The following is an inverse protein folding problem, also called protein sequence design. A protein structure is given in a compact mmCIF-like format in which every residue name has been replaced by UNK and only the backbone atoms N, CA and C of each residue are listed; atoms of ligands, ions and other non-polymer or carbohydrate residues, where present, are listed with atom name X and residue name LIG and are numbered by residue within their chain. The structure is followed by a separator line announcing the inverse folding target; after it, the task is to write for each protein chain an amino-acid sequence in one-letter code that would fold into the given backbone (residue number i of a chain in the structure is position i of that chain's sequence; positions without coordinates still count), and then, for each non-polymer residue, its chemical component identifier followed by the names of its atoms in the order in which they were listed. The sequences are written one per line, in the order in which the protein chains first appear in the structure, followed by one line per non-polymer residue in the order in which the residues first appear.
data_IF_730760222162
#
_entry.id   IF_730760222162
#
_cell.length_a   1.000
_cell.length_b   1.000
_cell.length_c   1.000
_cell.angle_alpha   90.00
_cell.angle_beta   90.00
_cell.angle_gamma   90.00
#
_symmetry.space_group_name_H-M   'P 1'
#
loop_
_entity.id
_entity.type
_entity.pdbx_description
1 polymer ?
#
# COMPACT_ATOMS: atom_id res chain seq x y z
N UNK A 1 -12.05 -15.12 6.53
CA UNK A 1 -12.33 -16.71 7.72
C UNK A 1 -11.65 -16.60 8.79
N UNK A 2 -11.81 -17.13 10.15
CA UNK A 2 -11.13 -17.33 11.22
C UNK A 2 -12.10 -17.89 11.99
N UNK A 3 -10.83 -18.58 13.27
CA UNK A 3 -11.85 -19.30 14.47
C UNK A 3 -11.87 -18.08 15.38
N UNK A 4 -11.24 -16.75 14.85
CA UNK A 4 -10.86 -15.89 16.56
C UNK A 4 -11.04 -16.55 17.75
N UNK A 5 -10.47 -17.30 17.83
CA UNK A 5 -9.79 -17.95 19.31
C UNK A 5 -8.12 -17.34 19.35
N UNK A 6 -8.08 -17.51 18.27
CA UNK A 6 -6.28 -17.35 18.54
C UNK A 6 -5.18 -18.88 17.95
N UNK A 7 -3.97 -18.20 18.14
CA UNK A 7 -2.86 -19.01 18.17
C UNK A 7 -2.01 -18.87 18.61
N UNK A 8 -0.81 -20.19 18.97
CA UNK A 8 0.35 -19.56 19.25
C UNK A 8 1.43 -19.06 19.22
N UNK A 9 1.07 -18.10 17.59
CA UNK A 9 1.81 -16.25 17.40
C UNK A 9 1.17 -15.48 17.67
N UNK A 10 -0.23 -15.41 17.50
CA UNK A 10 -0.73 -14.64 17.98
C UNK A 10 -1.35 -14.43 19.87
N UNK A 11 -1.37 -15.19 20.16
CA UNK A 11 -1.97 -15.52 21.44
C UNK A 11 -3.45 -16.09 21.34
N UNK A 12 -4.17 -16.39 22.16
CA UNK A 12 -5.36 -16.75 22.26
C UNK A 12 -6.37 -15.65 22.77
N UNK A 13 -7.44 -15.23 22.43
CA UNK A 13 -8.14 -14.14 23.16
C UNK A 13 -10.06 -15.00 23.08
N UNK A 14 -10.69 -13.85 23.72
CA UNK A 14 -11.86 -14.58 23.92
C UNK A 14 -13.25 -13.83 23.09
N UNK A 15 -14.25 -14.19 22.85
CA UNK A 15 -15.13 -14.33 22.15
C UNK A 15 -15.82 -12.15 21.83
N UNK A 16 -14.98 -11.60 22.52
CA UNK A 16 -14.76 -10.20 22.45
C UNK A 16 -14.17 -9.36 21.32
N UNK A 17 -13.16 -10.30 20.79
CA UNK A 17 -12.48 -9.70 19.38
C UNK A 17 -13.73 -9.87 17.80
N UNK A 18 -14.24 -11.30 18.37
CA UNK A 18 -15.31 -11.48 16.94
C UNK A 18 -16.63 -10.57 17.18
N UNK A 19 -16.96 -10.31 18.66
CA UNK A 19 -18.40 -9.27 18.87
C UNK A 19 -18.19 -8.43 18.15
N UNK A 20 -17.00 -7.38 18.71
CA UNK A 20 -16.69 -5.87 18.86
C UNK A 20 -16.14 -5.88 17.31
N UNK A 21 -15.58 -7.22 16.35
CA UNK A 21 -15.52 -6.93 14.51
C UNK A 21 -17.05 -6.91 14.12
N UNK A 22 -18.01 -7.59 14.74
CA UNK A 22 -18.90 -8.17 13.84
C UNK A 22 -19.80 -6.59 13.70
N UNK A 23 -20.04 -6.49 15.22
CA UNK A 23 -20.53 -4.84 15.28
C UNK A 23 -20.25 -3.62 14.79
N UNK A 24 -19.18 -3.64 14.23
CA UNK A 24 -18.39 -2.36 13.80
C UNK A 24 -18.81 -3.16 12.28
N UNK A 25 -18.47 -4.40 11.67
CA UNK A 25 -18.54 -4.68 10.32
C UNK A 25 -19.82 -4.72 9.55
N UNK A 26 -20.90 -5.50 10.37
CA UNK A 26 -21.81 -5.93 9.64
C UNK A 26 -23.09 -4.70 8.97
N UNK A 27 -22.68 -3.64 9.70
CA UNK A 27 -23.51 -2.07 9.47
C UNK A 27 -22.71 -1.78 8.41
N UNK A 28 -21.40 -1.54 8.02
CA UNK A 28 -20.93 -0.98 7.03
C UNK A 28 -20.83 -1.98 6.18
N UNK A 29 -20.26 -3.24 6.32
CA UNK A 29 -19.75 -3.77 4.84
C UNK A 29 -21.01 -4.90 4.65
N UNK A 30 -21.79 -5.11 5.48
CA UNK A 30 -22.89 -7.23 5.76
C UNK A 30 -23.08 -6.65 4.73
N UNK A 31 -23.65 -6.45 3.41
CA UNK A 31 -24.30 -6.34 1.73
C UNK A 31 -23.28 -7.08 1.01
N UNK A 32 -22.50 -7.07 1.66
CA UNK A 32 -21.01 -7.82 0.45
C UNK A 32 -19.76 -7.89 0.88
N UNK A 33 -19.70 -8.45 2.08
CA UNK A 33 -18.51 -8.94 2.95
C UNK A 33 -19.18 -9.65 4.01
N UNK A 34 -18.69 -11.05 4.51
CA UNK A 34 -19.22 -11.85 5.29
C UNK A 34 -17.31 -12.43 6.47
N UNK A 35 -18.25 -12.25 7.63
CA UNK A 35 -16.97 -13.05 8.44
C UNK A 35 -17.67 -14.34 8.84
N UNK A 36 -16.55 -15.40 8.16
CA UNK A 36 -16.93 -16.79 8.36
C UNK A 36 -16.19 -17.57 9.86
N UNK A 37 -16.56 -17.69 10.48
CA UNK A 37 -16.47 -18.00 12.34
C UNK A 37 -15.88 -19.74 11.89
N UNK A 38 -14.99 -20.27 11.36
CA UNK A 38 -14.55 -21.44 10.87
C UNK A 38 -13.06 -21.49 10.59
N UNK A 39 -12.53 -23.00 10.78
CA UNK A 39 -11.35 -23.16 9.82
C UNK A 39 -10.91 -22.83 8.40
N UNK A 40 -10.02 -22.82 7.87
CA UNK A 40 -10.06 -22.47 6.58
C UNK A 40 -9.80 -23.59 6.12
N UNK A 41 -9.89 -24.77 6.40
CA UNK A 41 -10.14 -26.57 5.48
C UNK A 41 -11.76 -26.34 5.59
N UNK A 42 -12.17 -25.95 6.41
CA UNK A 42 -14.11 -26.16 6.48
C UNK A 42 -14.15 -24.82 5.85
N UNK A 43 -14.08 -23.68 5.48
CA UNK A 43 -14.49 -22.45 5.01
C UNK A 43 -14.15 -23.01 3.31
N UNK A 44 -13.26 -23.82 3.14
CA UNK A 44 -13.22 -24.34 1.34
C UNK A 44 -14.25 -24.87 0.92
N UNK A 45 -14.85 -25.24 1.43
CA UNK A 45 -16.04 -25.99 1.24
C UNK A 45 -17.03 -25.04 0.63
N UNK A 46 -17.13 -24.03 0.76
CA UNK A 46 -18.12 -22.71 0.26
C UNK A 46 -17.57 -21.74 -1.13
N UNK A 47 -16.20 -22.42 -1.52
CA UNK A 47 -15.95 -21.84 -2.81
C UNK A 47 -15.46 -22.70 -4.00
N UNK A 48 -15.89 -22.33 -5.08
CA UNK A 48 -16.14 -22.64 -6.70
C UNK A 48 -14.54 -22.83 -6.80
N UNK A 49 -14.09 -23.88 -7.45
CA UNK A 49 -13.13 -23.77 -8.09
C UNK A 49 -12.24 -22.48 -8.77
N UNK A 50 -11.15 -22.01 -9.35
CA UNK A 50 -10.99 -20.97 -9.76
C UNK A 50 -12.13 -19.43 -9.46
N UNK A 51 -12.71 -19.50 -8.21
CA UNK A 51 -13.67 -18.36 -8.17
C UNK A 51 -12.82 -16.96 -7.48
N UNK A 52 -11.75 -17.33 -7.05
CA UNK A 52 -11.28 -16.50 -6.13
C UNK A 52 -9.99 -15.51 -6.88
N UNK A 53 -10.28 -14.02 -6.89
CA UNK A 53 -9.41 -13.11 -7.85
C UNK A 53 -8.59 -12.97 -7.26
N UNK A 54 -8.59 -12.54 -5.57
CA UNK A 54 -7.84 -12.16 -4.51
C UNK A 54 -7.45 -13.29 -3.10
N UNK A 55 -6.73 -13.65 -2.76
CA UNK A 55 -6.67 -14.47 -1.78
C UNK A 55 -5.61 -14.06 -1.02
N UNK A 56 -5.93 -14.14 0.32
CA UNK A 56 -5.26 -13.31 1.15
C UNK A 56 -4.87 -13.95 2.22
N UNK A 57 -3.32 -14.81 2.72
CA UNK A 57 -3.27 -15.82 3.91
C UNK A 57 -2.50 -14.58 4.61
N UNK A 58 -2.80 -14.90 6.24
CA UNK A 58 -2.58 -14.24 7.24
C UNK A 58 -2.80 -15.34 8.31
N UNK A 59 -2.76 -16.42 8.64
CA UNK A 59 -2.69 -17.79 9.39
C UNK A 59 -2.04 -18.10 10.57
N UNK A 60 -1.61 -19.14 10.81
CA UNK A 60 -0.05 -19.58 11.70
C UNK A 60 1.19 -19.20 11.09
N UNK A 61 1.58 -18.69 11.25
CA UNK A 61 3.08 -18.61 10.75
C UNK A 61 4.13 -19.67 10.34
N UNK A 62 3.82 -21.18 11.18
CA UNK A 62 4.76 -21.94 10.94
C UNK A 62 4.59 -22.29 9.64
N UNK A 63 6.26 -23.33 8.96
CA UNK A 63 6.65 -23.18 7.93
C UNK A 63 5.37 -24.55 7.23
N UNK A 64 4.94 -25.18 8.00
CA UNK A 64 3.91 -26.37 7.75
C UNK A 64 2.46 -25.47 7.51
N UNK A 65 2.18 -24.95 8.43
CA UNK A 65 0.63 -24.16 8.25
C UNK A 65 0.83 -23.35 7.28
N UNK A 66 1.35 -21.90 6.75
CA UNK A 66 1.99 -21.48 5.36
C UNK A 66 1.33 -22.27 4.60
N UNK A 67 2.11 -23.38 4.37
CA UNK A 67 2.07 -24.20 3.04
C UNK A 67 0.88 -24.57 3.00
N UNK A 68 0.38 -25.48 3.91
CA UNK A 68 -0.94 -25.94 3.90
C UNK A 68 -1.60 -25.43 3.35
N UNK A 69 -1.96 -24.11 4.10
CA UNK A 69 -3.03 -22.90 3.59
C UNK A 69 -3.11 -22.37 1.89
N UNK A 70 -1.96 -22.24 1.63
CA UNK A 70 -1.42 -22.15 0.16
C UNK A 70 -2.15 -23.18 -0.75
N UNK A 71 -1.46 -24.00 -0.52
CA UNK A 71 -1.71 -25.57 -1.36
C UNK A 71 -3.51 -26.23 -0.99
N UNK A 72 -3.70 -26.21 -0.14
CA UNK A 72 -5.07 -26.13 -0.45
C UNK A 72 -6.16 -25.44 -1.08
N UNK A 73 -5.69 -24.15 -0.53
CA UNK A 73 -6.61 -22.71 -1.46
C UNK A 73 -6.35 -22.24 -3.13
N UNK A 74 -4.95 -22.67 -3.25
CA UNK A 74 -4.97 -22.45 -4.69
C UNK A 74 -5.54 -22.81 -5.90
N UNK A 75 -6.52 -24.28 -5.65
CA UNK A 75 -6.98 -24.36 -6.94
C UNK A 75 -8.35 -23.18 -6.50
N UNK A 76 -8.85 -22.88 -5.58
CA UNK A 76 -9.72 -22.40 -5.92
C UNK A 76 -9.70 -20.75 -6.07
N UNK A 77 -7.96 -20.21 -6.48
CA UNK A 77 -7.70 -19.19 -6.92
C UNK A 77 -7.83 -19.07 -8.66
N UNK A 78 -8.77 -18.08 -8.78
CA UNK A 78 -8.70 -18.23 -10.39
C UNK A 78 -7.42 -17.95 -11.27
N UNK A 79 -7.26 -18.33 -12.79
CA UNK A 79 -5.77 -18.54 -13.17
C UNK A 79 -5.18 -17.27 -13.07
N UNK A 80 -5.55 -16.31 -13.41
CA UNK A 80 -4.77 -14.94 -13.07
C UNK A 80 -5.21 -14.14 -11.65
N UNK A 81 -5.70 -15.16 -11.10
CA UNK A 81 -5.65 -14.66 -9.42
C UNK A 81 -4.26 -14.44 -8.49
N UNK A 82 -4.61 -13.15 -7.80
CA UNK A 82 -3.40 -13.04 -6.99
C UNK A 82 -3.41 -13.33 -5.77
N UNK A 83 -2.51 -14.20 -5.32
CA UNK A 83 -2.29 -14.20 -4.02
C UNK A 83 -0.97 -13.61 -2.69
N UNK A 84 -1.87 -13.20 -1.86
CA UNK A 84 -1.15 -12.41 -1.01
C UNK A 84 -1.04 -13.09 0.21
N UNK A 85 0.81 -12.70 1.04
CA UNK A 85 1.06 -13.87 1.65
C UNK A 85 1.98 -13.00 3.03
N UNK A 86 1.51 -12.75 4.34
CA UNK A 86 1.64 -11.94 5.41
C UNK A 86 3.39 -12.46 5.70
N UNK A 87 3.86 -11.80 6.74
CA UNK A 87 5.14 -11.49 7.44
C UNK A 87 6.49 -12.57 6.79
N UNK A 88 6.54 -12.28 5.32
CA UNK A 88 7.76 -12.76 4.63
C UNK A 88 9.00 -12.70 5.14
N UNK A 89 8.98 -11.66 5.82
CA UNK A 89 10.68 -11.30 6.44
C UNK A 89 10.63 -11.37 8.41
N UNK A 90 10.17 -11.95 8.52
CA UNK A 90 9.69 -12.52 10.38
C UNK A 90 10.70 -13.76 9.84
N UNK A 91 11.95 -13.95 10.95
CA UNK A 91 13.43 -15.60 11.15
C UNK A 91 13.06 -15.29 12.07
N UNK A 92 12.41 -14.66 13.32
CA UNK A 92 13.10 -15.37 14.35
C UNK A 92 11.22 -15.85 15.31
N UNK A 93 11.42 -17.01 16.49
CA UNK A 93 10.13 -16.90 17.24
C UNK A 93 9.82 -18.25 16.40
N UNK A 94 10.50 -19.19 15.70
CA UNK A 94 10.10 -20.21 14.82
C UNK A 94 9.03 -19.88 13.51
N UNK A 95 9.08 -18.82 13.01
CA UNK A 95 8.14 -18.02 11.90
C UNK A 95 8.79 -18.91 10.84
N UNK A 96 8.24 -19.95 10.11
CA UNK A 96 8.67 -20.30 9.32
C UNK A 96 8.01 -19.96 7.66
N UNK A 97 7.22 -18.46 7.30
CA UNK A 97 6.58 -18.16 6.26
C UNK A 97 7.65 -17.65 5.51
N UNK A 98 8.68 -16.91 5.65
CA UNK A 98 9.82 -16.43 4.87
C UNK A 98 10.55 -17.67 4.03
N UNK A 99 10.92 -19.15 4.75
CA UNK A 99 11.04 -19.77 3.78
C UNK A 99 10.28 -20.76 2.73
N UNK A 100 9.15 -20.36 3.29
CA UNK A 100 8.08 -21.26 2.08
C UNK A 100 7.81 -20.06 1.05
N UNK A 101 7.86 -18.89 1.53
CA UNK A 101 8.23 -17.89 0.38
C UNK A 101 9.67 -18.32 -0.44
N UNK A 102 10.57 -18.13 0.14
CA UNK A 102 11.73 -18.33 -0.91
C UNK A 102 11.34 -19.59 -1.57
N UNK A 103 10.46 -20.69 -1.81
CA UNK A 103 10.33 -21.36 -2.69
C UNK A 103 9.15 -21.34 -3.48
N UNK A 104 8.05 -20.42 -3.07
CA UNK A 104 7.03 -19.99 -4.06
C UNK A 104 7.11 -18.86 -5.19
N UNK A 105 8.23 -18.68 -4.76
CA UNK A 105 8.50 -17.14 -5.72
C UNK A 105 9.07 -17.44 -6.39
N UNK A 106 10.03 -18.44 -6.85
CA UNK A 106 10.88 -19.05 -7.82
C UNK A 106 9.80 -19.72 -8.86
N UNK A 107 8.64 -20.16 -8.69
CA UNK A 107 7.35 -21.07 -9.09
C UNK A 107 6.36 -19.92 -9.41
N UNK A 108 6.25 -18.86 -9.54
CA UNK A 108 5.11 -17.70 -9.33
C UNK A 108 5.55 -16.81 -9.43
N UNK A 109 5.63 -15.86 -10.66
CA UNK A 109 5.92 -14.77 -10.90
C UNK A 109 5.11 -13.57 -9.43
N UNK A 110 6.21 -13.02 -8.62
CA UNK A 110 6.38 -12.59 -7.60
C UNK A 110 7.12 -11.29 -7.16
N UNK A 111 6.31 -10.34 -6.41
CA UNK A 111 6.87 -9.40 -5.52
C UNK A 111 6.93 -9.55 -4.63
N UNK A 112 8.02 -8.95 -3.32
CA UNK A 112 7.98 -8.82 -1.88
C UNK A 112 8.19 -7.17 -1.60
N UNK A 113 7.26 -6.84 -1.13
CA UNK A 113 7.71 -5.92 -0.10
C UNK A 113 8.32 -6.20 0.90
N UNK A 114 9.46 -6.08 1.35
CA UNK A 114 10.68 -6.07 2.34
C UNK A 114 11.03 -5.25 3.54
N UNK A 115 9.77 -4.37 3.69
CA UNK A 115 9.82 -3.39 5.16
C UNK A 115 8.59 -4.34 6.16
N UNK A 116 8.49 -3.60 7.26
CA UNK A 116 8.06 -4.15 8.41
C UNK A 116 8.23 -5.78 8.53
N UNK A 117 7.21 -6.60 8.70
CA UNK A 117 7.20 -7.90 8.78
C UNK A 117 7.53 -8.84 7.63
N UNK A 118 7.16 -8.10 6.21
CA UNK A 118 7.37 -8.33 5.13
C UNK A 118 5.74 -8.45 4.52
N UNK A 119 5.93 -8.71 3.16
CA UNK A 119 4.65 -8.72 2.26
C UNK A 119 4.43 -9.22 0.84
N UNK A 120 4.33 -10.70 0.96
CA UNK A 120 4.60 -11.41 -0.15
C UNK A 120 3.00 -11.10 -1.45
N UNK A 121 3.53 -10.77 -2.93
CA UNK A 121 2.55 -10.87 -3.39
C UNK A 121 2.61 -11.35 -4.78
N UNK A 122 1.81 -12.83 -5.63
CA UNK A 122 2.55 -13.63 -6.35
C UNK A 122 1.36 -13.91 -7.25
N UNK A 123 1.32 -14.04 -8.40
CA UNK A 123 -0.26 -13.94 -9.26
C UNK A 123 0.26 -15.74 -9.77
N UNK A 124 -0.84 -16.56 -9.74
CA UNK A 124 -1.01 -18.20 -10.69
C UNK A 124 -0.54 -18.14 -11.48
N UNK A 125 -1.15 -17.12 -12.76
CA UNK A 125 -0.27 -17.26 -13.78
C UNK A 125 0.15 -15.73 -14.32
N UNK A 126 0.24 -15.75 -15.76
CA UNK A 126 0.75 -14.68 -16.49
C UNK A 126 0.01 -13.57 -17.26
N UNK A 127 -1.52 -13.80 -17.03
CA UNK A 127 -2.49 -13.01 -17.69
C UNK A 127 -2.96 -11.89 -16.22
N UNK A 128 -1.84 -11.02 -15.96
CA UNK A 128 -2.64 -9.97 -15.15
C UNK A 128 -2.41 -8.74 -15.64
N UNK A 129 -3.26 -7.93 -14.57
CA UNK A 129 -3.31 -6.39 -15.17
C UNK A 129 -2.14 -5.48 -15.56
N UNK A 130 -1.01 -5.02 -16.62
CA UNK A 130 -0.38 -4.44 -17.17
C UNK A 130 0.22 -3.27 -15.63
N UNK A 131 -0.53 -2.78 -15.12
CA UNK A 131 -0.38 -1.98 -13.62
C UNK A 131 0.45 -3.08 -12.79
N UNK A 132 -0.01 -4.54 -12.70
CA UNK A 132 0.46 -5.39 -11.21
C UNK A 132 1.51 -5.44 -12.01
N UNK A 133 1.96 -5.69 -13.63
CA UNK A 133 2.94 -6.25 -14.02
C UNK A 133 4.00 -5.23 -14.11
N UNK A 134 3.92 -4.22 -13.92
CA UNK A 134 5.09 -3.21 -14.12
C UNK A 134 5.00 -2.83 -12.76
N UNK A 135 4.24 -3.43 -11.71
CA UNK A 135 5.07 -3.39 -10.06
C UNK A 135 5.57 -4.73 -9.65
N UNK A 136 5.86 -5.63 -10.54
CA UNK A 136 5.74 -6.84 -10.60
C UNK A 136 7.20 -7.19 -11.11
N UNK A 137 7.86 -6.75 -12.16
CA UNK A 137 8.63 -6.57 -12.97
C UNK A 137 9.42 -6.04 -13.42
N UNK A 138 8.93 -4.37 -13.22
CA UNK A 138 9.65 -2.67 -13.30
C UNK A 138 10.56 -3.17 -13.46
N UNK A 139 11.56 -2.02 -13.56
CA UNK A 139 13.07 -1.71 -13.69
C UNK A 139 13.69 -1.18 -12.06
N UNK A 140 12.26 -0.39 -11.70
CA UNK A 140 12.36 0.17 -9.89
C UNK A 140 11.57 -0.27 -9.44
N UNK A 141 11.80 -1.93 -9.09
CA UNK A 141 10.97 -1.92 -7.73
C UNK A 141 11.53 -1.31 -6.29
N UNK A 142 12.68 -0.97 -6.27
CA UNK A 142 13.21 -0.39 -4.71
C UNK A 142 12.21 0.74 -4.54
N UNK A 143 11.82 1.67 -5.88
CA UNK A 143 11.45 3.21 -5.76
C UNK A 143 9.94 2.95 -5.27
N UNK A 144 9.35 1.96 -5.54
CA UNK A 144 8.26 1.28 -5.85
C UNK A 144 8.08 0.40 -4.10
N UNK A 145 8.85 0.21 -3.73
CA UNK A 145 8.81 -0.44 -2.36
C UNK A 145 9.02 0.98 -1.29
N UNK A 146 10.19 1.60 -1.64
CA UNK A 146 10.14 3.28 -0.45
C UNK A 146 9.20 3.90 -0.57
N UNK A 147 8.47 3.77 -2.01
CA UNK A 147 7.11 5.01 -1.64
C UNK A 147 6.03 4.45 -0.71
N UNK A 148 5.80 3.01 -1.18
CA UNK A 148 4.33 2.38 0.10
C UNK A 148 5.66 2.23 1.47
N UNK A 149 6.87 1.99 1.45
CA UNK A 149 7.34 2.17 2.84
C UNK A 149 6.96 4.13 3.35
N UNK A 150 6.94 4.61 2.94
CA UNK A 150 7.03 5.94 3.24
C UNK A 150 5.86 6.47 3.49
N UNK A 151 4.81 6.19 2.53
CA UNK A 151 3.41 5.94 3.23
C UNK A 151 2.89 5.16 4.48
N UNK A 152 3.38 4.25 4.64
CA UNK A 152 2.90 3.38 5.73
C UNK A 152 3.58 3.80 6.75
N UNK A 153 5.05 4.64 6.78
CA UNK A 153 5.72 5.31 7.65
C UNK A 153 4.87 6.28 8.29
N UNK A 154 4.24 6.98 7.68
CA UNK A 154 3.41 8.60 8.03
C UNK A 154 2.22 8.36 9.10
N UNK A 155 1.69 6.83 9.04
CA UNK A 155 0.79 6.66 10.37
C UNK A 155 1.20 5.66 11.23
N UNK A 156 2.13 4.78 10.65
CA UNK A 156 2.71 3.66 11.63
C UNK A 156 3.35 4.56 12.96
N UNK A 157 4.25 5.15 12.29
CA UNK A 157 5.42 5.57 13.38
C UNK A 157 4.08 6.99 14.38
N UNK A 158 3.50 7.87 14.45
CA UNK A 158 2.61 8.22 15.39
C UNK A 158 1.86 7.43 16.16
N UNK A 159 1.12 5.93 15.69
CA UNK A 159 0.94 5.11 16.22
C UNK A 159 1.36 4.29 17.25
N UNK A 160 2.77 4.25 16.72
CA UNK A 160 3.92 3.39 17.88
C UNK A 160 4.02 4.36 18.57
N UNK A 161 4.16 5.76 18.46
CA UNK A 161 4.85 6.39 19.63
C UNK A 161 3.64 6.45 20.28
N UNK A 162 2.43 6.84 20.30
CA UNK A 162 0.84 6.73 21.32
C UNK A 162 1.32 5.76 21.67
N UNK A 163 1.60 4.34 21.31
CA UNK A 163 1.60 2.64 22.19
C UNK A 163 2.88 2.71 23.23
N UNK A 164 3.83 3.19 22.38
CA UNK A 164 4.88 3.26 23.57
C UNK A 164 5.02 4.67 24.39
N UNK A 165 4.59 5.72 24.40
CA UNK A 165 4.11 6.52 25.41
C UNK A 165 2.58 6.12 26.52
N UNK A 166 2.23 5.37 26.02
CA UNK A 166 1.20 4.40 26.74
C UNK A 166 1.60 3.64 28.11
N UNK A 167 2.30 2.66 27.09
CA UNK A 167 3.85 1.83 27.81
C UNK A 167 4.52 2.33 28.67
N UNK A 168 5.11 3.83 28.55
CA UNK A 168 6.03 4.71 29.46
C UNK A 168 4.99 5.24 30.70
N UNK A 169 3.73 5.17 30.15
CA UNK A 169 3.15 5.90 31.63
C UNK A 169 2.58 4.82 32.58
N UNK A 170 1.74 3.79 32.56
CA UNK A 170 1.83 2.37 33.16
C UNK A 170 3.27 2.11 33.73
N UNK A 171 4.23 1.75 32.94
CA UNK A 171 5.46 1.53 33.61
C UNK A 171 5.84 2.76 34.60
N UNK A 172 5.43 3.86 35.02
CA UNK A 172 5.50 5.30 35.89
C UNK A 172 5.12 4.55 36.48
N UNK A 173 3.22 4.52 36.40
CA UNK A 173 2.64 3.80 37.68
C UNK A 173 2.87 3.06 38.51
N UNK A 174 3.56 1.71 37.15
CA UNK A 174 4.59 0.43 38.33
C UNK A 174 5.18 0.87 39.67
N UNK A 175 6.33 1.52 38.83
CA UNK A 175 7.78 2.22 39.59
C UNK A 175 6.72 3.08 40.65
N UNK A 176 5.82 4.04 40.60
CA UNK A 176 5.05 4.93 41.49
C UNK A 176 4.64 3.78 42.99
N UNK A 177 4.23 2.99 42.53
CA UNK A 177 3.90 2.03 43.32
C UNK A 177 5.09 0.84 44.23
N UNK A 178 5.84 0.46 43.22
CA UNK A 178 6.59 -0.18 44.32
C UNK A 178 7.75 0.77 44.99
N UNK A 179 7.87 1.87 44.81
CA UNK A 179 8.55 2.67 45.48
C UNK A 179 7.77 3.02 46.66
N UNK A 180 6.26 2.66 46.61
CA UNK A 180 6.01 3.40 47.62
C UNK A 180 5.45 1.86 48.54
N UNK A 181 6.01 0.79 47.91
CA UNK A 181 5.82 -0.46 48.67
C UNK A 181 7.04 -0.63 49.25
N UNK A 182 8.58 -0.58 48.99
CA UNK A 182 9.65 -0.40 49.20
C UNK A 182 9.75 0.21 50.82
N UNK A 183 9.38 1.85 50.67
CA UNK A 183 9.19 2.81 51.96
C UNK A 183 8.41 2.15 52.87
N UNK A 184 7.68 1.03 52.69
CA UNK A 184 6.68 0.51 53.85
C UNK A 184 7.04 -1.05 54.06
N UNK A 185 7.86 -1.33 53.11
CA UNK A 185 8.51 -2.39 53.76
C UNK A 185 9.99 -2.83 55.05
N UNK A 186 9.13 -3.39 55.71
CA UNK A 186 9.44 -4.33 57.45
C UNK A 186 10.79 -5.28 56.88
N UNK A 187 10.88 -6.25 56.07
CA UNK A 187 11.42 -7.13 56.15
C UNK A 187 12.91 -6.71 55.26
N UNK A 188 14.16 -7.14 55.83
CA UNK A 188 15.18 -6.79 54.71
C UNK A 188 15.41 -7.48 53.61
N UNK A 189 14.99 -9.05 53.43
CA UNK A 189 14.61 -9.64 51.87
C UNK A 189 13.76 -9.09 51.40
N UNK A 190 12.45 -8.63 51.69
CA UNK A 190 11.64 -8.20 50.76
C UNK A 190 12.02 -7.03 49.73
N UNK A 191 12.61 -5.92 50.95
CA UNK A 191 13.34 -4.67 50.54
C UNK A 191 14.22 -5.12 49.42
N UNK A 192 15.38 -5.97 49.77
CA UNK A 192 16.29 -6.04 48.05
C UNK A 192 15.50 -6.47 47.17
N UNK A 193 14.57 -7.90 47.14
CA UNK A 193 13.86 -7.81 46.35
C UNK A 193 13.06 -6.95 45.29
N UNK A 194 12.76 -6.16 46.02
CA UNK A 194 11.83 -4.93 45.78
C UNK A 194 12.52 -3.69 45.04
N UNK A 195 13.83 -3.32 45.64
CA UNK A 195 15.23 -2.60 45.04
C UNK A 195 15.21 -3.14 43.61
N UNK A 196 15.58 -4.72 43.34
CA UNK A 196 15.78 -5.27 42.40
C UNK A 196 15.24 -4.91 41.51
N UNK A 197 13.91 -5.43 41.34
CA UNK A 197 12.63 -4.55 40.34
C UNK A 197 12.33 -3.19 40.38
N UNK A 198 12.58 -2.87 41.04
CA UNK A 198 12.75 -1.60 41.22
C UNK A 198 13.56 -0.71 40.34
N UNK A 199 14.94 -1.11 40.31
CA UNK A 199 16.35 -1.43 39.25
C UNK A 199 15.63 -1.44 37.67
N UNK A 200 15.61 -2.78 37.76
CA UNK A 200 14.68 -3.20 36.09
C UNK A 200 13.79 -2.48 35.52
N UNK A 201 12.68 -1.97 36.64
CA UNK A 201 12.02 -0.92 35.76
C UNK A 201 12.55 0.19 35.44
N UNK A 202 13.29 0.86 36.24
CA UNK A 202 14.11 2.17 35.89
C UNK A 202 14.79 2.05 34.44
N UNK A 203 15.77 0.91 34.51
CA UNK A 203 16.23 0.42 32.97
C UNK A 203 15.29 0.27 31.82
N UNK A 204 14.67 -0.57 31.91
CA UNK A 204 13.16 -0.60 31.17
C UNK A 204 12.52 0.96 30.16
N UNK A 205 12.21 1.78 31.59
CA UNK A 205 11.48 3.16 31.43
C UNK A 205 12.71 3.99 30.77
N UNK A 206 13.88 3.74 31.21
CA UNK A 206 14.88 4.61 30.16
C UNK A 206 14.94 4.00 28.75
N UNK A 207 15.14 2.91 28.58
CA UNK A 207 14.99 1.93 27.34
C UNK A 207 13.60 2.90 26.02
N UNK A 208 12.59 2.89 26.87
CA UNK A 208 11.51 3.14 26.75
C UNK A 208 10.95 4.74 26.03
N UNK A 209 11.56 5.20 27.28
CA UNK A 209 12.21 6.97 26.91
C UNK A 209 12.91 7.21 25.71
N UNK A 210 13.95 6.38 25.47
CA UNK A 210 14.78 6.65 24.11
C UNK A 210 14.38 6.34 22.84
N UNK A 211 13.32 5.24 23.00
CA UNK A 211 12.48 4.56 21.91
C UNK A 211 11.91 5.70 20.79
N UNK A 212 10.66 6.13 22.88
CA UNK A 212 9.85 7.17 22.16
C UNK A 212 10.68 8.53 21.55
N UNK A 213 12.01 8.72 22.03
CA UNK A 213 12.92 9.98 21.05
C UNK A 213 13.20 9.64 19.52
N UNK A 214 13.67 8.21 19.34
CA UNK A 214 14.11 7.91 18.19
C UNK A 214 12.66 7.91 16.73
N UNK A 215 11.55 7.37 17.50
CA UNK A 215 10.85 7.44 17.05
C UNK A 215 9.92 9.08 16.95
N UNK A 216 9.76 9.99 17.58
CA UNK A 216 9.92 10.90 17.62
C UNK A 216 10.52 11.77 16.43
N UNK A 217 11.67 11.84 16.54
CA UNK A 217 12.60 12.23 15.57
C UNK A 217 12.56 11.47 14.19
N UNK A 218 11.83 10.30 13.96
CA UNK A 218 11.36 9.96 12.85
C UNK A 218 10.19 10.25 12.09
N UNK A 219 8.68 10.86 13.25
CA UNK A 219 7.77 11.36 12.38
C UNK A 219 8.39 13.29 12.27
N UNK A 220 9.09 13.97 12.83
CA UNK A 220 9.28 14.48 12.36
C UNK A 220 10.00 14.84 10.97
N UNK A 221 10.75 14.18 10.97
CA UNK A 221 11.76 13.91 9.59
C UNK A 221 10.52 13.80 8.33
N UNK A 222 9.45 12.75 8.58
CA UNK A 222 8.37 12.79 7.70
C UNK A 222 7.46 13.65 7.43
N UNK A 223 7.07 14.31 8.19
CA UNK A 223 6.50 15.48 8.49
C UNK A 223 6.78 16.79 7.42
N UNK A 224 8.59 16.47 7.83
CA UNK A 224 9.64 17.89 6.84
C UNK A 224 9.54 17.25 5.39
N UNK A 225 10.01 15.94 5.50
CA UNK A 225 9.93 15.73 3.75
C UNK A 225 8.55 15.72 3.02
N UNK A 226 7.72 15.49 3.96
CA UNK A 226 6.19 15.76 3.27
C UNK A 226 5.58 17.24 3.15
N UNK A 227 6.37 17.93 3.51
CA UNK A 227 6.08 19.79 3.35
C UNK A 227 6.28 19.99 2.86
N UNK A 228 8.16 19.28 2.58
CA UNK A 228 8.97 19.99 1.21
C UNK A 228 7.98 19.52 -0.38
N UNK A 229 7.80 18.11 -0.17
CA UNK A 229 7.06 17.42 -1.55
C UNK A 229 5.74 18.18 -1.87
N UNK A 230 5.02 18.21 -0.62
CA UNK A 230 3.92 19.38 -0.87
C UNK A 230 3.97 20.68 -1.19
N UNK A 231 5.41 21.13 -1.27
CA UNK A 231 5.52 22.89 -1.75
C UNK A 231 5.71 22.54 -3.16
N UNK A 232 6.59 21.41 -3.53
CA UNK A 232 7.16 20.94 -4.56
C UNK A 232 6.12 20.79 -5.77
N UNK A 233 4.75 20.04 -5.58
CA UNK A 233 4.10 19.79 -6.45
C UNK A 233 3.01 20.80 -6.35
N UNK A 234 2.98 21.92 -5.77
CA UNK A 234 2.10 22.46 -5.35
C UNK A 234 2.88 23.59 -6.52
N UNK A 235 4.31 24.21 -6.28
CA UNK A 235 5.05 24.72 -7.98
C UNK A 235 4.57 24.30 -9.14
N UNK A 236 4.12 22.81 -8.92
CA UNK A 236 4.47 21.99 -10.01
C UNK A 236 3.46 22.06 -10.82
N UNK A 237 2.09 22.46 -9.70
CA UNK A 237 0.64 22.65 -10.56
C UNK A 237 0.27 23.69 -10.82
N UNK A 238 1.09 25.24 -10.49
CA UNK A 238 1.07 26.12 -10.77
C UNK A 238 1.61 26.55 -12.06
N UNK A 239 2.79 26.11 -12.33
CA UNK A 239 3.32 25.65 -13.20
C UNK A 239 2.89 25.13 -14.44
N UNK A 240 2.31 24.02 -14.15
CA UNK A 240 1.60 23.29 -15.42
C UNK A 240 0.14 24.30 -16.00
N UNK A 241 -0.51 24.96 -14.98
CA UNK A 241 -1.65 25.56 -14.91
C UNK A 241 -1.08 27.06 -16.29
N UNK A 242 -0.20 27.75 -15.85
CA UNK A 242 0.36 28.89 -16.63
C UNK A 242 0.97 27.89 -18.22
N UNK A 243 1.31 26.98 -18.19
CA UNK A 243 1.59 25.77 -19.63
C UNK A 243 0.19 26.15 -20.19
N UNK A 244 -0.93 25.20 -19.54
CA UNK A 244 -2.06 24.98 -20.18
C UNK A 244 -2.43 26.54 -20.68
N UNK A 245 -2.71 27.72 -19.66
CA UNK A 245 -3.13 29.14 -20.15
C UNK A 245 -2.36 29.67 -21.08
N UNK A 246 -0.74 29.28 -21.60
CA UNK A 246 -0.47 29.80 -22.97
C UNK A 246 -0.64 28.53 -23.77
N UNK A 247 -0.97 27.55 -23.90
CA UNK A 247 -1.85 26.79 -25.01
C UNK A 247 -2.78 27.24 -25.23
N UNK A 248 -3.74 27.64 -24.53
CA UNK A 248 -5.05 28.26 -24.41
C UNK A 248 -4.87 29.63 -24.82
N UNK A 249 -4.31 30.21 -25.36
CA UNK A 249 -4.26 31.69 -26.01
C UNK A 249 -3.65 31.19 -27.13
N UNK A 250 -2.37 30.30 -27.39
CA UNK A 250 -1.82 29.92 -28.71
C UNK A 250 -2.81 29.46 -29.62
N UNK A 251 -3.98 28.16 -29.12
CA UNK A 251 -4.79 28.01 -29.89
C UNK A 251 -5.75 28.68 -30.05
N UNK A 252 -6.34 29.75 -29.20
CA UNK A 252 -7.25 30.85 -29.88
C UNK A 252 -7.04 31.63 -30.78
N UNK A 253 -5.47 31.66 -30.68
CA UNK A 253 -4.44 32.92 -31.93
C UNK A 253 -4.94 31.57 -33.00
N UNK A 254 -4.22 30.90 -33.13
CA UNK A 254 -4.47 29.39 -34.53
C UNK A 254 -5.89 29.09 -34.81
N UNK A 255 -6.61 29.16 -33.88
CA UNK A 255 -8.23 28.78 -34.54
C UNK A 255 -8.49 30.21 -35.13
N UNK A 256 -8.14 31.84 -35.01
CA UNK A 256 -8.61 32.78 -35.61
C UNK A 256 -7.27 33.19 -36.72
N UNK A 257 -6.70 32.90 -36.77
CA UNK A 257 -5.42 32.84 -37.70
C UNK A 257 -6.37 31.67 -39.24
N UNK A 258 -6.68 30.37 -38.64
CA UNK A 258 -7.17 29.52 -39.62
C UNK A 258 -8.72 29.75 -39.98
N UNK A 259 -9.19 30.69 -39.36
CA UNK A 259 -10.46 31.27 -39.53
C UNK A 259 -10.48 32.51 -40.80
N UNK A 260 -9.08 33.08 -40.98
CA UNK A 260 -9.08 34.52 -41.62
C UNK A 260 -8.49 33.70 -42.81
N UNK A 261 -7.40 32.47 -42.52
CA UNK A 261 -7.05 31.93 -44.26
C UNK A 261 -8.05 31.44 -44.74
N UNK A 262 -9.73 30.70 -44.04
CA UNK A 262 -10.47 30.03 -44.92
C UNK A 262 -11.05 30.89 -45.44
N UNK A 263 -11.80 32.41 -44.79
CA UNK A 263 -11.86 33.35 -45.42
C UNK A 263 -11.39 33.59 -46.64
N UNK A 264 -10.21 34.17 -46.48
CA UNK A 264 -8.74 34.54 -48.01
C UNK A 264 -9.08 33.64 -49.20
N UNK A 265 -9.42 32.49 -48.64
CA UNK A 265 -8.83 31.34 -49.81
C UNK A 265 -10.84 31.36 -50.47
N UNK A 266 -11.68 31.04 -49.28
CA UNK A 266 -13.00 31.75 -49.92
C UNK A 266 -13.38 33.04 -50.98
N UNK A 267 -12.80 34.19 -50.78
CA UNK A 267 -12.62 35.17 -51.64
C UNK A 267 -11.64 34.97 -52.63
N UNK A 268 -11.10 34.44 -52.81
CA UNK A 268 -10.01 34.17 -54.00
C UNK A 268 -10.64 32.75 -54.87
N UNK A 269 -11.01 32.22 -54.12
CA UNK A 269 -12.32 30.60 -54.97
C UNK A 269 -13.03 31.38 -55.58
N UNK A 270 -14.26 32.38 -54.99
CA UNK A 270 -15.07 33.10 -55.54
C UNK A 270 -15.47 34.34 -56.11
N UNK A 271 -13.53 34.64 -56.53
CA UNK A 271 -13.90 35.95 -56.99
C UNK A 271 -13.89 36.18 -58.92
N UNK A 272 -13.93 36.54 -59.64
CA UNK A 272 -14.23 36.41 -60.90
C UNK A 272 -12.89 36.40 -62.06
N UNK A 273 -11.92 36.69 -61.14
CA UNK A 273 -10.75 36.40 -61.65
C UNK A 273 -10.37 34.93 -61.78
N UNK A 274 -10.87 34.18 -60.53
CA UNK A 274 -10.71 33.15 -60.18
C UNK A 274 -12.04 32.03 -61.01
N UNK A 275 -12.84 32.66 -61.36
CA UNK A 275 -13.75 31.93 -62.30
C UNK A 275 -13.69 31.74 -63.84
N UNK A 276 -13.11 33.10 -64.29
CA UNK A 276 -12.81 33.65 -65.27
C UNK A 276 -11.38 32.61 -66.08
N UNK A 277 -10.55 32.10 -64.89
CA UNK A 277 -9.26 31.12 -65.55
C UNK A 277 -9.82 29.62 -65.65
N UNK A 278 -10.96 29.30 -65.06
CA UNK A 278 -11.06 28.27 -64.43
C UNK A 278 -11.12 27.22 -65.84
N UNK A 279 -11.08 27.61 -67.01
CA UNK A 279 -10.81 26.65 -68.19
C UNK A 279 -9.46 26.27 -68.60
N UNK A 280 -8.81 27.90 -68.32
CA UNK A 280 -7.25 27.57 -68.90
C UNK A 280 -6.36 26.47 -67.76
N UNK A 281 -7.18 27.08 -66.39
CA UNK A 281 -6.65 25.82 -65.19
C UNK A 281 -6.97 24.51 -65.57
N UNK A 282 -7.86 23.89 -65.74
CA UNK A 282 -8.36 22.57 -66.49
C UNK A 282 -7.44 22.42 -67.31
N UNK A 283 -7.03 22.84 -68.29
CA UNK A 283 -6.08 22.72 -69.37
C UNK A 283 -4.82 22.60 -68.33
N UNK A 284 -4.33 23.10 -68.04
CA UNK A 284 -2.60 23.36 -67.69
C UNK A 284 -2.72 21.47 -66.15
N UNK A 285 -3.79 21.35 -66.02
CA UNK A 285 -4.27 20.69 -65.28
C UNK A 285 -4.21 18.81 -66.06
N UNK A 286 -4.85 19.32 -66.72
CA UNK A 286 -4.53 18.03 -67.56
C UNK A 286 -3.66 18.19 -68.74
N UNK A 287 -2.39 18.98 -69.11
CA UNK A 287 -1.34 18.82 -69.68
C UNK A 287 -0.08 18.63 -68.43
N UNK A 288 -0.57 18.86 -67.51
CA UNK A 288 0.01 18.56 -66.17
C UNK A 288 0.03 16.70 -65.71
N UNK A 289 -1.33 16.32 -65.86
CA UNK A 289 -1.29 14.92 -66.11
C UNK A 289 -0.99 13.84 -67.26
N UNK A 290 -1.08 14.44 -68.60
CA UNK A 290 -0.25 13.69 -69.70
C UNK A 290 1.37 14.30 -69.97
N UNK A 291 2.07 14.39 -68.56
CA UNK A 291 3.67 14.36 -68.23
C UNK A 291 4.00 13.36 -67.33
N UNK A 292 2.73 12.13 -66.75
CA UNK A 292 3.61 11.28 -66.23
C UNK A 292 3.82 10.17 -67.03
#
# INVERSE_FOLDING_TARGET
VDTWEGDAHAGFYGNEIFDDLSKYHDPKYGQFSWLLRTTFDDAKAYFSDSSINLLHIDGLHTYDAVKHDFENWLEKVAENGIVVIHDTNVKEREFGVWKFWEEVRVRYPSFEFIHGNGLGILTKGDGFDPSIKKAIEGENLNSFRSYFSTIGAKYNYPIEKIGLMQLLREKNEFISTLTKEIDHSKSNEDHALLQSELEKSLLEKEKLTQEILITQKKVEMIQQSNSVAHALQKRRVEELERVLAEQDDLLEETKVQLEDARKELSSFLTSKSWKITRPFRKMVRFMKRGKK
#
